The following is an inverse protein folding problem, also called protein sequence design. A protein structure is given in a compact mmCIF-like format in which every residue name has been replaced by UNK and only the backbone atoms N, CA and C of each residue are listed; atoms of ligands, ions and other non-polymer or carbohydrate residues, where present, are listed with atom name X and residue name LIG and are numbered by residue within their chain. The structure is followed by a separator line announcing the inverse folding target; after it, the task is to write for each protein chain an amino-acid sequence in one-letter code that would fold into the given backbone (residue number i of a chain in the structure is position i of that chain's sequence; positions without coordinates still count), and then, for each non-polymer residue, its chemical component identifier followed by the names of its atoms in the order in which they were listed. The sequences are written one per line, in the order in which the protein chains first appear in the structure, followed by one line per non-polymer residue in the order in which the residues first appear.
data_IF_372969377460
#
_entry.id   IF_372969377460
#
_cell.length_a   1.000
_cell.length_b   1.000
_cell.length_c   1.000
_cell.angle_alpha   90.00
_cell.angle_beta   90.00
_cell.angle_gamma   90.00
#
_symmetry.space_group_name_H-M   'P 1'
#
loop_
_entity.id
_entity.type
_entity.pdbx_description
1 polymer ?
#
# COMPACT_ATOMS: atom_id res chain seq x y z
N UNK A 1 12.72 9.64 23.33
CA UNK A 1 11.24 8.62 23.59
C UNK A 1 11.49 8.18 22.06
N UNK A 2 10.87 6.99 21.83
CA UNK A 2 11.21 5.98 21.03
C UNK A 2 10.01 6.12 19.59
N UNK A 3 9.66 5.68 18.97
CA UNK A 3 8.58 4.74 18.07
C UNK A 3 8.09 3.88 18.85
N UNK A 4 7.09 4.98 19.62
CA UNK A 4 5.70 3.75 20.82
C UNK A 4 4.75 3.31 19.93
N UNK A 5 4.10 4.38 19.29
CA UNK A 5 2.67 3.66 18.51
C UNK A 5 3.36 2.91 16.82
N UNK A 6 2.14 1.81 16.60
CA UNK A 6 2.65 1.78 15.52
C UNK A 6 1.06 1.40 14.64
N UNK A 7 0.76 1.74 13.84
CA UNK A 7 0.07 1.52 13.07
C UNK A 7 -0.46 0.28 12.34
N UNK A 8 -0.57 -1.05 12.29
CA UNK A 8 -0.26 -2.18 11.57
C UNK A 8 -1.51 -2.17 10.46
N UNK A 9 -1.66 -2.30 9.03
CA UNK A 9 -2.31 -2.21 7.97
C UNK A 9 -2.18 -2.99 6.87
N UNK A 10 -3.56 -3.46 6.76
CA UNK A 10 -3.84 -4.69 5.47
C UNK A 10 -4.78 -3.96 5.23
N UNK A 11 -4.68 -4.43 3.49
CA UNK A 11 -5.39 -3.76 2.58
C UNK A 11 -6.42 -5.20 1.92
N UNK A 12 -7.50 -4.46 2.08
CA UNK A 12 -9.16 -5.48 1.48
C UNK A 12 -8.61 -5.35 0.20
N UNK A 13 -8.85 -7.11 -0.30
CA UNK A 13 -8.70 -7.75 -1.89
C UNK A 13 -8.15 -6.79 -2.57
N UNK A 14 -7.12 -6.66 -2.42
CA UNK A 14 -6.09 -5.90 -2.43
C UNK A 14 -6.15 -5.53 -4.36
N UNK A 15 -5.90 -7.26 -4.99
CA UNK A 15 -5.79 -7.34 -6.50
C UNK A 15 -6.95 -6.88 -6.99
N UNK A 16 -8.31 -7.40 -6.36
CA UNK A 16 -9.59 -7.14 -6.99
C UNK A 16 -10.12 -5.91 -6.82
N UNK A 17 -9.55 -5.14 -6.07
CA UNK A 17 -10.35 -3.49 -5.63
C UNK A 17 -9.60 -2.85 -6.29
N UNK A 18 -8.36 -2.36 -6.78
CA UNK A 18 -7.34 -2.01 -8.03
C UNK A 18 -7.88 -1.47 -8.89
N UNK A 19 -8.08 -0.04 -9.14
CA UNK A 19 -8.45 0.57 -10.45
C UNK A 19 -7.72 0.62 -11.56
N UNK A 20 -7.50 -0.61 -12.38
CA UNK A 20 -6.81 -0.72 -13.51
C UNK A 20 -6.59 0.42 -13.92
N UNK A 21 -7.20 2.01 -14.64
CA UNK A 21 -6.80 2.50 -15.04
C UNK A 21 -5.85 3.53 -14.40
N UNK A 22 -6.02 3.67 -13.16
CA UNK A 22 -4.77 4.81 -12.26
C UNK A 22 -3.62 3.72 -11.90
N UNK A 23 -3.73 2.41 -12.08
CA UNK A 23 -2.69 1.68 -11.99
C UNK A 23 -1.89 1.62 -13.64
N UNK A 24 -2.39 1.16 -14.37
CA UNK A 24 -2.11 1.52 -15.96
C UNK A 24 -1.47 2.72 -16.19
N UNK A 25 -2.01 4.03 -15.65
CA UNK A 25 -1.11 5.42 -15.31
C UNK A 25 0.03 5.17 -15.11
N UNK A 26 0.29 4.77 -13.69
CA UNK A 26 1.06 4.52 -13.20
C UNK A 26 2.55 3.75 -14.11
N UNK A 27 1.89 2.49 -14.47
CA UNK A 27 2.87 1.90 -15.18
C UNK A 27 3.26 2.76 -16.95
N UNK A 28 2.44 3.21 -17.37
CA UNK A 28 2.69 4.38 -18.24
C UNK A 28 3.75 5.37 -17.97
N UNK A 29 4.03 5.75 -17.08
CA UNK A 29 4.82 7.01 -16.61
C UNK A 29 6.47 6.46 -16.25
N UNK A 30 6.32 5.42 -16.59
CA UNK A 30 7.66 4.43 -16.69
C UNK A 30 7.78 3.63 -18.20
N UNK A 31 6.48 3.16 -18.54
CA UNK A 31 7.01 1.83 -19.73
C UNK A 31 6.23 2.95 -21.03
N UNK A 32 7.10 3.17 -22.19
CA UNK A 32 6.44 3.28 -23.02
C UNK A 32 6.49 2.57 -24.27
N UNK A 33 6.33 1.94 -24.27
CA UNK A 33 6.16 0.83 -24.95
C UNK A 33 4.70 -0.05 -24.74
N UNK A 34 3.78 0.29 -26.03
CA UNK A 34 2.49 -0.10 -26.58
C UNK A 34 2.67 -1.79 -26.47
N UNK A 35 3.64 -2.39 -26.83
CA UNK A 35 3.17 -4.30 -26.89
C UNK A 35 3.18 -3.96 -25.14
N UNK A 36 4.17 -3.76 -24.35
CA UNK A 36 4.43 -4.05 -23.16
C UNK A 36 2.78 -3.88 -22.46
N UNK A 37 2.56 -2.35 -22.43
CA UNK A 37 1.52 -2.25 -21.77
C UNK A 37 0.49 -3.14 -22.37
N UNK A 38 -0.13 -3.00 -23.84
CA UNK A 38 -1.14 -3.91 -24.21
C UNK A 38 -1.02 -5.31 -23.44
N UNK A 39 0.06 -6.02 -23.43
CA UNK A 39 0.06 -7.47 -22.52
C UNK A 39 -0.54 -6.88 -21.33
N UNK A 40 0.09 -6.34 -20.03
CA UNK A 40 -0.51 -5.99 -18.61
C UNK A 40 -1.79 -5.45 -18.92
N UNK A 41 -2.46 -4.90 -19.63
CA UNK A 41 -3.65 -4.66 -19.92
C UNK A 41 -4.53 -5.89 -20.19
N UNK A 42 -3.96 -7.24 -21.02
CA UNK A 42 -4.29 -8.33 -21.53
C UNK A 42 -4.90 -9.24 -20.25
N UNK A 43 -3.70 -9.10 -18.84
CA UNK A 43 -3.06 -9.93 -18.17
C UNK A 43 -4.22 -8.81 -16.61
N UNK A 44 -4.78 -8.12 -16.46
CA UNK A 44 -5.74 -7.01 -15.98
C UNK A 44 -6.79 -7.58 -16.26
N UNK A 45 -7.20 -7.92 -17.37
CA UNK A 45 -8.54 -8.30 -17.94
C UNK A 45 -9.23 -9.56 -18.07
N UNK A 46 -7.90 -10.56 -17.89
CA UNK A 46 -7.81 -12.15 -17.33
C UNK A 46 -8.23 -12.59 -16.69
N UNK A 47 -7.33 -11.51 -15.50
CA UNK A 47 -7.93 -11.67 -14.20
C UNK A 47 -9.26 -12.09 -13.42
N UNK A 48 -10.12 -10.95 -14.02
CA UNK A 48 -11.27 -10.89 -13.82
C UNK A 48 -12.23 -11.81 -14.18
N UNK A 49 -12.01 -12.17 -15.34
CA UNK A 49 -12.59 -13.44 -16.52
C UNK A 49 -12.63 -14.84 -15.53
N UNK A 50 -11.29 -15.02 -15.49
CA UNK A 50 -11.11 -16.36 -13.87
C UNK A 50 -11.77 -15.96 -12.43
N UNK A 51 -11.87 -14.93 -12.09
CA UNK A 51 -13.14 -14.74 -10.86
C UNK A 51 -14.53 -14.32 -11.16
N UNK A 52 -15.11 -13.56 -11.90
CA UNK A 52 -16.24 -13.56 -12.28
C UNK A 52 -17.29 -14.42 -12.58
N UNK A 53 -16.88 -15.56 -12.50
CA UNK A 53 -17.44 -16.91 -12.51
C UNK A 53 -18.50 -17.16 -13.94
N UNK A 54 -17.89 -16.84 -14.80
CA UNK A 54 -18.15 -16.94 -16.27
C UNK A 54 -17.11 -17.82 -17.56
N UNK A 55 -17.56 -18.87 -17.59
CA UNK A 55 -16.75 -20.01 -18.33
C UNK A 55 -15.82 -20.42 -17.95
N UNK A 56 -16.28 -21.19 -16.68
CA UNK A 56 -15.33 -22.76 -16.38
C UNK A 56 -16.13 -24.23 -17.72
N UNK A 57 -15.17 -23.70 -18.26
CA UNK A 57 -15.39 -24.84 -19.62
C UNK A 57 -13.51 -24.57 -20.09
N UNK A 58 -12.90 -24.77 -20.03
CA UNK A 58 -11.77 -24.93 -20.64
C UNK A 58 -10.63 -25.79 -19.17
N UNK A 59 -10.93 -27.48 -18.93
CA UNK A 59 -10.01 -28.38 -19.56
C UNK A 59 -8.62 -28.30 -18.71
N UNK A 60 -8.09 -28.66 -17.25
CA UNK A 60 -6.73 -29.24 -16.86
C UNK A 60 -5.48 -27.84 -16.99
N UNK A 61 -5.44 -27.60 -15.05
CA UNK A 61 -4.38 -27.14 -14.50
C UNK A 61 -4.66 -25.73 -14.11
N UNK A 62 -5.17 -25.65 -12.87
CA UNK A 62 -5.34 -24.66 -11.68
C UNK A 62 -5.07 -23.25 -12.93
N UNK A 63 -6.71 -22.27 -12.78
CA UNK A 63 -5.97 -20.94 -13.02
C UNK A 63 -5.68 -20.04 -11.69
N UNK A 64 -4.15 -20.10 -11.19
CA UNK A 64 -4.06 -18.89 -10.35
C UNK A 64 -3.38 -17.31 -11.17
N UNK A 65 -3.78 -16.75 -10.05
CA UNK A 65 -3.81 -15.21 -10.50
C UNK A 65 -2.57 -15.14 -11.00
N UNK A 66 -2.55 -14.64 -12.47
CA UNK A 66 -1.07 -14.50 -12.81
C UNK A 66 0.45 -14.07 -12.39
N UNK A 67 1.52 -14.38 -12.08
CA UNK A 67 2.41 -14.37 -11.69
C UNK A 67 3.19 -12.75 -11.95
N UNK A 68 2.07 -11.84 -12.14
CA UNK A 68 2.23 -10.23 -12.19
C UNK A 68 1.10 -9.72 -11.64
N UNK A 69 0.41 -10.56 -10.70
CA UNK A 69 -0.55 -9.78 -9.79
C UNK A 69 -0.22 -9.05 -8.64
N UNK A 70 0.65 -10.24 -7.76
CA UNK A 70 1.82 -9.73 -6.86
C UNK A 70 2.78 -8.41 -6.99
N UNK A 71 3.04 -8.27 -8.52
CA UNK A 71 4.21 -7.34 -9.07
C UNK A 71 3.17 -5.65 -9.49
N UNK A 72 2.08 -5.83 -9.79
CA UNK A 72 1.03 -5.25 -10.04
C UNK A 72 0.59 -4.48 -8.77
N UNK A 73 0.12 -5.30 -7.60
CA UNK A 73 -0.49 -4.55 -6.55
C UNK A 73 1.09 -3.91 -6.07
N UNK A 74 2.22 -4.22 -6.19
CA UNK A 74 3.68 -3.25 -5.68
C UNK A 74 3.61 -1.84 -6.35
N UNK A 75 3.11 -1.90 -7.66
CA UNK A 75 3.31 -0.88 -8.65
C UNK A 75 1.79 0.38 -7.73
N UNK A 76 0.81 -0.56 -7.45
CA UNK A 76 -0.14 0.37 -7.08
C UNK A 76 0.07 0.87 -5.51
N UNK A 77 0.54 0.01 -4.73
CA UNK A 77 1.16 0.72 -3.50
C UNK A 77 2.44 0.99 -3.41
N UNK A 78 2.90 1.74 -4.03
CA UNK A 78 4.08 2.45 -4.12
C UNK A 78 3.42 4.02 -4.08
N UNK A 79 2.07 4.50 -4.33
CA UNK A 79 1.70 5.34 -3.96
C UNK A 79 1.91 6.01 -2.09
N UNK A 80 2.04 4.88 -1.35
CA UNK A 80 2.20 4.84 -0.24
C UNK A 80 3.66 5.23 0.40
N UNK A 81 4.66 4.93 -0.38
CA UNK A 81 5.94 4.52 -0.27
C UNK A 81 6.38 5.71 -0.55
N UNK A 82 5.86 6.25 -1.83
CA UNK A 82 6.18 7.93 -2.18
C UNK A 82 5.39 8.70 -1.47
N UNK A 83 4.17 8.60 -0.72
CA UNK A 83 3.68 10.03 0.24
C UNK A 83 4.46 9.64 1.48
N UNK A 84 5.05 8.29 1.87
CA UNK A 84 5.57 8.57 3.33
C UNK A 84 7.04 9.08 2.68
N UNK A 85 7.58 8.92 2.14
CA UNK A 85 9.20 9.00 1.45
C UNK A 85 8.89 10.90 1.58
N UNK A 86 8.39 11.58 0.89
CA UNK A 86 7.91 12.77 0.45
C UNK A 86 7.77 13.24 1.96
N UNK A 87 6.88 12.97 2.70
CA UNK A 87 6.91 13.55 4.14
C UNK A 87 8.24 13.43 5.36
N UNK A 88 8.76 12.06 4.87
CA UNK A 88 10.09 12.24 5.71
C UNK A 88 11.44 13.27 4.94
N UNK A 89 10.96 13.31 3.97
CA UNK A 89 12.42 13.90 3.17
C UNK A 89 11.80 15.43 3.45
N UNK A 90 10.20 16.18 3.28
CA UNK A 90 10.19 17.52 3.78
C UNK A 90 10.52 17.62 5.17
N UNK A 91 10.94 16.82 6.19
CA UNK A 91 11.66 16.95 7.77
C UNK A 91 13.28 17.14 7.78
N UNK A 92 13.74 16.91 6.54
CA UNK A 92 14.70 17.52 6.60
C UNK A 92 15.84 17.22 6.72
N UNK A 93 17.05 17.28 6.41
CA UNK A 93 18.30 16.60 7.20
C UNK A 93 18.06 16.14 8.77
N UNK A 94 19.08 14.99 9.36
CA UNK A 94 18.99 14.11 10.51
C UNK A 94 19.19 14.95 11.65
N UNK A 95 19.72 16.13 11.80
CA UNK A 95 19.75 17.09 12.93
C UNK A 95 18.37 17.70 13.00
N UNK A 96 17.28 17.99 12.06
CA UNK A 96 16.09 18.71 11.71
C UNK A 96 15.25 17.82 12.06
N UNK A 97 15.59 16.61 11.67
CA UNK A 97 14.73 14.72 11.89
C UNK A 97 15.18 15.05 14.19
N UNK A 98 16.18 14.88 14.51
CA UNK A 98 16.23 15.02 15.61
C UNK A 98 15.74 16.09 16.44
N UNK A 99 16.02 17.30 16.23
CA UNK A 99 15.20 18.22 16.90
C UNK A 99 13.89 18.18 16.98
N UNK A 100 12.81 17.95 15.69
CA UNK A 100 11.22 17.34 15.47
C UNK A 100 11.55 16.11 16.70
N UNK A 101 12.02 15.49 16.83
CA UNK A 101 11.97 14.09 18.06
C UNK A 101 11.76 14.58 19.27
N UNK A 102 12.70 16.03 19.57
CA UNK A 102 13.16 16.33 21.00
C UNK A 102 11.86 17.59 21.35
N UNK A 103 11.27 18.30 20.12
CA UNK A 103 10.32 19.43 20.26
C UNK A 103 8.87 18.84 20.23
N UNK A 104 8.22 17.74 20.26
CA UNK A 104 7.53 16.79 20.01
C UNK A 104 6.69 17.12 18.66
N UNK A 105 7.31 17.39 17.89
CA UNK A 105 6.74 16.87 16.59
C UNK A 105 6.70 15.38 15.79
N UNK A 106 5.40 15.22 15.53
CA UNK A 106 5.35 13.46 14.87
C UNK A 106 5.96 13.38 14.19
N UNK A 107 6.80 12.20 14.03
CA UNK A 107 8.15 11.60 12.84
C UNK A 107 7.24 9.94 12.65
N UNK A 108 7.49 9.51 11.34
CA UNK A 108 6.67 8.34 10.93
C UNK A 108 7.75 7.83 10.22
N UNK A 109 7.73 6.28 10.48
CA UNK A 109 8.51 6.02 9.66
C UNK A 109 7.54 4.39 8.97
N UNK A 110 7.65 4.38 7.75
CA UNK A 110 6.88 3.18 6.38
C UNK A 110 8.02 1.86 7.09
N UNK A 111 7.39 0.44 6.90
CA UNK A 111 7.61 -0.58 6.96
C UNK A 111 7.09 -1.50 5.92
N UNK A 112 7.15 -1.88 4.33
CA UNK A 112 5.97 -2.82 3.86
C UNK A 112 7.06 -4.15 2.87
N UNK A 113 6.20 -4.94 3.64
CA UNK A 113 5.91 -6.08 2.83
C UNK A 113 4.79 -6.54 1.97
N UNK A 114 5.04 -6.22 0.75
CA UNK A 114 4.03 -6.86 -0.59
C UNK A 114 2.64 -6.14 -0.13
N UNK A 115 1.53 -6.31 0.17
CA UNK A 115 0.16 -6.05 0.86
C UNK A 115 0.08 -5.57 2.49
N UNK A 116 0.88 -6.02 3.24
CA UNK A 116 0.75 -5.95 4.26
C UNK A 116 1.99 -4.45 4.95
N UNK A 117 1.70 -3.40 5.68
CA UNK A 117 2.42 -2.28 6.05
C UNK A 117 2.13 -1.87 7.29
N UNK A 118 3.47 -1.71 7.68
CA UNK A 118 3.03 -0.62 9.19
C UNK A 118 4.11 0.50 9.15
N UNK A 119 2.86 1.60 9.69
CA UNK A 119 4.10 2.67 10.12
C UNK A 119 3.81 3.13 11.70
N UNK A 120 5.37 3.23 12.31
CA UNK A 120 6.28 3.36 13.18
C UNK A 120 5.69 4.83 12.98
N UNK A 121 5.26 5.22 14.49
CA UNK A 121 4.89 6.95 14.94
C UNK A 121 5.72 6.95 16.06
N UNK A 122 6.49 7.94 15.98
CA UNK A 122 7.22 8.75 17.27
C UNK A 122 5.99 9.94 17.33
N UNK A 123 5.39 9.65 17.85
CA UNK A 123 4.23 10.43 18.53
C UNK A 123 3.27 10.02 19.66
N UNK A 124 2.05 10.70 19.77
CA UNK A 124 0.85 10.40 20.48
C UNK A 124 0.01 9.38 20.15
N UNK A 125 -1.35 8.73 20.63
CA UNK A 125 -2.13 7.54 19.89
C UNK A 125 -3.10 8.59 18.44
N UNK A 126 -3.37 10.06 19.15
CA UNK A 126 -4.43 10.56 18.22
C UNK A 126 -3.24 10.72 16.72
N UNK A 127 -2.45 11.08 16.76
CA UNK A 127 -0.96 10.57 15.42
C UNK A 127 -1.08 9.30 14.79
N UNK A 128 -1.52 8.68 15.12
CA UNK A 128 -1.36 7.13 14.93
C UNK A 128 -2.79 6.92 14.36
N UNK A 129 -4.12 7.66 15.11
CA UNK A 129 -5.01 7.14 14.73
C UNK A 129 -5.62 8.21 13.86
N UNK A 130 -4.85 9.48 13.17
CA UNK A 130 -4.86 10.31 12.10
C UNK A 130 -4.55 9.63 11.07
N UNK A 131 -3.14 8.47 10.96
CA UNK A 131 -2.98 7.63 9.78
C UNK A 131 -4.58 7.27 9.01
N UNK A 132 -5.72 6.50 9.92
CA UNK A 132 -6.43 5.87 9.23
C UNK A 132 -6.99 6.76 7.83
N UNK A 133 -7.25 7.76 8.42
CA UNK A 133 -7.91 9.16 7.39
C UNK A 133 -6.92 9.50 6.42
N UNK A 134 -5.30 9.55 6.59
CA UNK A 134 -4.83 9.68 5.66
C UNK A 134 -4.54 8.49 4.72
N UNK A 135 -3.98 7.53 5.28
CA UNK A 135 -3.73 6.65 4.26
C UNK A 135 -4.98 6.02 3.79
N UNK A 136 -5.87 5.82 3.79
CA UNK A 136 -7.36 5.85 3.21
C UNK A 136 -7.33 6.91 2.14
N UNK A 137 -7.15 8.36 1.96
CA UNK A 137 -7.18 9.18 0.97
C UNK A 137 -6.10 9.07 0.18
N UNK A 138 -4.77 8.67 0.38
CA UNK A 138 -3.60 8.21 -0.52
C UNK A 138 -3.84 6.68 -1.16
N UNK A 139 -5.22 6.13 -0.57
CA UNK A 139 -5.02 4.64 -1.36
C UNK A 139 -6.53 4.58 -2.02
N UNK A 140 -7.30 6.03 -2.17
CA UNK A 140 -8.67 6.23 -3.08
C UNK A 140 -8.20 6.48 -4.16
N UNK A 141 -7.11 6.76 -4.54
CA UNK A 141 -6.87 7.14 -6.26
C UNK A 141 -6.48 5.74 -7.37
N UNK A 142 -5.97 4.84 -6.06
CA UNK A 142 -5.79 3.54 -7.15
C UNK A 142 -6.75 3.11 -6.31
N UNK A 143 -7.97 3.34 -6.10
CA UNK A 143 -9.18 2.39 -5.80
C UNK A 143 -9.05 1.27 -4.23
N UNK A 144 -8.13 1.49 -3.73
CA UNK A 144 -7.41 0.52 -2.40
C UNK A 144 -8.35 1.36 -1.25
N UNK A 145 -8.36 0.09 -0.52
CA UNK A 145 -9.04 0.24 1.18
C UNK A 145 -8.75 -0.57 2.03
N UNK A 146 -8.36 0.16 3.37
CA UNK A 146 -7.87 -0.57 4.19
C UNK A 146 -9.00 -1.86 4.68
N UNK A 147 -8.15 -2.60 5.46
CA UNK A 147 -9.26 -3.83 6.02
C UNK A 147 -9.69 -3.77 7.30
N UNK A 148 -10.91 -2.85 8.04
CA UNK A 148 -11.15 -2.82 9.06
C UNK A 148 -10.49 -3.46 10.42
N UNK A 149 -10.85 -5.23 9.78
CA UNK A 149 -11.01 -6.10 10.96
C UNK A 149 -9.36 -6.25 11.01
N UNK A 150 -8.21 -5.49 10.34
CA UNK A 150 -6.86 -6.37 10.30
C UNK A 150 -6.28 -4.87 10.69
N UNK A 151 -6.32 -3.65 10.39
CA UNK A 151 -6.05 -2.94 10.89
C UNK A 151 -6.37 -2.40 12.03
N UNK A 152 -5.22 -2.18 12.75
CA UNK A 152 -5.08 -1.76 14.02
C UNK A 152 -4.24 -0.63 14.12
N UNK A 153 -4.11 0.22 15.51
CA UNK A 153 -3.10 0.84 16.47
C UNK A 153 -2.65 -0.03 17.81
N UNK A 154 -1.38 -0.53 17.74
CA UNK A 154 -1.05 -0.95 18.79
C UNK A 154 0.11 0.22 19.91
N UNK A 155 0.65 -0.60 20.32
CA UNK A 155 1.54 0.40 21.28
C UNK A 155 3.04 -0.71 21.00
N UNK A 156 4.39 -0.15 20.89
CA UNK A 156 5.11 -1.50 20.80
C UNK A 156 5.54 -2.19 21.87
N UNK A 157 5.09 -1.95 23.27
CA UNK A 157 5.06 -2.77 24.46
C UNK A 157 4.15 -3.66 24.68
N UNK A 158 3.04 -3.67 23.75
CA UNK A 158 1.72 -5.08 23.48
C UNK A 158 2.00 -5.53 22.83
N UNK A 159 3.14 -5.51 21.96
CA UNK A 159 3.59 -6.89 20.61
C UNK A 159 2.64 -6.46 19.59
N UNK A 160 3.11 -6.70 18.59
CA UNK A 160 1.80 -6.37 17.27
C UNK A 160 2.66 -8.14 15.86
N UNK A 161 2.32 -8.67 15.29
CA UNK A 161 2.26 -9.24 14.38
C UNK A 161 2.61 -8.88 13.08
N UNK A 162 3.71 -8.68 12.44
CA UNK A 162 4.69 -8.57 11.03
C UNK A 162 5.41 -9.58 10.64
#
# INVERSE_FOLDING_TARGET
RNYEWVFEADIKACFDEIDHTALMGRVRRRIGDKCVLGLVKAFLRAGILTEDGLDRTTITGTPQGGILSPLLANIALSVLDEHFTAKWEALGPAWTRAKHRCTGVPTMRIVRYADDFLVMVHGTRDDADALWAEVTAVLAPMGLRLSEEKTRVCHIDEGFDF
#
